data_IF_361191144184
#
_entry.id   IF_361191144184
#
_cell.length_a   1.000
_cell.length_b   1.000
_cell.length_c   1.000
_cell.angle_alpha   90.00
_cell.angle_beta   90.00
_cell.angle_gamma   90.00
#
_symmetry.space_group_name_H-M   'P 1'
#
loop_
_entity.id
_entity.type
_entity.pdbx_description
1 polymer ?
#
# COMPACT_ATOMS: atom_id res chain seq x y z
N UNK A 1 5.69 -3.99 25.45
CA UNK A 1 5.14 -3.07 24.78
C UNK A 1 4.95 -3.95 23.41
N UNK A 2 3.71 -4.85 23.50
CA UNK A 2 3.31 -5.03 21.83
C UNK A 2 2.47 -3.87 21.28
N UNK A 3 2.72 -3.12 20.50
CA UNK A 3 1.76 -1.95 20.19
C UNK A 3 0.87 -2.58 19.14
N UNK A 4 0.21 -2.65 19.59
CA UNK A 4 -1.46 -2.99 19.06
C UNK A 4 -2.01 -1.79 17.80
N UNK A 5 -1.50 -2.41 16.37
CA UNK A 5 -2.51 -1.06 15.91
C UNK A 5 -3.60 -1.02 16.15
N UNK A 6 -4.01 0.64 16.23
CA UNK A 6 -5.19 0.50 16.63
C UNK A 6 -6.55 0.42 14.80
N UNK A 7 -5.98 0.44 14.24
CA UNK A 7 -6.62 -0.15 12.60
C UNK A 7 -6.33 -1.79 12.44
N UNK A 8 -6.05 -2.54 12.91
CA UNK A 8 -6.03 -4.07 13.58
C UNK A 8 -7.33 -3.95 14.45
N UNK A 9 -7.28 -3.79 15.67
CA UNK A 9 -8.18 -3.65 16.49
C UNK A 9 -9.55 -3.28 16.33
N UNK A 10 -9.91 -2.33 15.55
CA UNK A 10 -11.01 -1.83 14.78
C UNK A 10 -11.53 -2.48 13.57
N UNK A 11 -10.75 -3.21 12.79
CA UNK A 11 -11.08 -4.41 11.76
C UNK A 11 -11.63 -5.70 12.68
N UNK A 12 -11.28 -6.04 13.90
CA UNK A 12 -11.87 -6.81 14.64
C UNK A 12 -12.82 -6.85 15.81
N UNK A 13 -13.33 -5.59 15.77
CA UNK A 13 -14.32 -4.99 16.62
C UNK A 13 -15.81 -4.02 15.99
N UNK A 14 -15.13 -3.73 14.42
CA UNK A 14 -15.78 -3.17 14.08
C UNK A 14 -17.57 -4.05 13.33
N UNK A 15 -18.50 -4.52 14.11
CA UNK A 15 -19.87 -5.09 14.09
C UNK A 15 -20.89 -4.06 13.75
N UNK A 16 -22.15 -4.45 12.95
CA UNK A 16 -22.63 -3.11 12.90
C UNK A 16 -23.49 -2.47 13.77
N UNK A 17 -23.44 -3.27 14.83
CA UNK A 17 -24.04 -2.46 16.08
C UNK A 17 -23.38 -1.08 16.69
N UNK A 18 -21.85 -2.15 16.45
CA UNK A 18 -20.90 -0.67 17.10
C UNK A 18 -20.71 0.50 16.20
N UNK A 19 -21.03 0.36 14.88
CA UNK A 19 -20.94 1.50 13.84
C UNK A 19 -22.12 1.91 14.06
N UNK A 20 -23.10 1.89 14.83
CA UNK A 20 -24.80 2.22 14.79
C UNK A 20 -24.53 3.45 16.05
N UNK A 21 -23.93 2.72 17.16
CA UNK A 21 -23.60 3.16 18.47
C UNK A 21 -22.58 4.49 18.27
N UNK A 22 -21.54 4.50 17.51
CA UNK A 22 -20.53 5.40 16.98
C UNK A 22 -21.09 6.79 16.13
N UNK A 23 -22.42 6.09 15.63
CA UNK A 23 -23.12 7.40 14.75
C UNK A 23 -23.95 8.13 15.62
N UNK A 24 -24.66 7.54 16.79
CA UNK A 24 -25.77 8.33 17.82
C UNK A 24 -24.91 9.31 18.36
N UNK A 25 -23.30 8.82 18.49
CA UNK A 25 -22.20 9.52 19.88
C UNK A 25 -21.69 10.77 19.22
N UNK A 26 -21.36 10.18 17.99
CA UNK A 26 -20.63 11.35 17.02
C UNK A 26 -21.19 12.61 16.41
N UNK A 27 -22.57 12.12 16.44
CA UNK A 27 -23.83 13.20 15.97
C UNK A 27 -24.67 13.65 16.94
N UNK A 28 -24.98 13.36 18.04
CA UNK A 28 -25.86 13.84 19.43
C UNK A 28 -26.94 13.01 18.29
N UNK A 29 -27.56 12.90 17.93
CA UNK A 29 -29.08 12.26 17.34
C UNK A 29 -28.96 10.91 17.65
N UNK A 30 -30.17 10.77 18.68
CA UNK A 30 -30.75 9.53 18.95
C UNK A 30 -31.57 8.52 18.01
N UNK A 31 -32.37 9.33 16.98
CA UNK A 31 -33.16 9.40 16.03
C UNK A 31 -32.46 8.73 14.89
N UNK A 32 -31.24 8.53 14.42
CA UNK A 32 -30.69 7.67 13.26
C UNK A 32 -31.28 6.36 13.11
N UNK A 33 -31.84 6.09 12.02
CA UNK A 33 -31.86 4.54 12.12
C UNK A 33 -31.30 3.45 11.75
N UNK A 34 -31.14 2.83 11.88
CA UNK A 34 -30.41 1.62 12.12
C UNK A 34 -29.48 1.71 10.25
N UNK A 35 -28.67 1.41 9.93
CA UNK A 35 -27.77 1.47 8.70
C UNK A 35 -28.40 0.09 8.08
N UNK A 36 -29.32 -0.08 6.80
CA UNK A 36 -29.75 -1.33 6.25
C UNK A 36 -28.08 -1.96 5.21
N UNK A 37 -27.44 -1.18 5.16
CA UNK A 37 -25.68 -1.79 4.74
C UNK A 37 -24.66 -1.18 4.92
N UNK A 38 -23.84 -1.76 5.62
CA UNK A 38 -22.51 -1.09 5.53
C UNK A 38 -21.43 -2.07 4.74
N UNK A 39 -20.57 -1.14 4.78
CA UNK A 39 -19.54 -1.31 3.58
C UNK A 39 -18.49 -0.41 4.25
N UNK A 40 -17.40 -1.85 4.51
CA UNK A 40 -15.99 -1.73 5.39
C UNK A 40 -14.99 -2.73 4.42
N UNK A 41 -14.01 -1.91 4.46
CA UNK A 41 -12.64 -1.72 3.67
C UNK A 41 -12.14 -2.55 4.90
N UNK A 42 -11.53 -4.28 4.39
CA UNK A 42 -10.48 -5.31 5.09
C UNK A 42 -9.17 -5.09 4.70
N UNK A 43 -8.75 -4.15 4.30
CA UNK A 43 -7.58 -3.73 3.71
C UNK A 43 -6.18 -5.12 4.20
N UNK A 44 -6.25 -4.94 5.26
CA UNK A 44 -5.27 -5.11 6.15
C UNK A 44 -5.62 -6.99 5.80
N UNK A 45 -6.73 -7.67 6.51
CA UNK A 45 -6.96 -9.02 6.05
C UNK A 45 -7.20 -9.70 4.21
N UNK A 46 -7.18 -8.70 3.85
CA UNK A 46 -7.19 -8.92 1.92
C UNK A 46 -5.50 -9.47 1.56
N UNK A 47 -5.79 -11.15 1.16
CA UNK A 47 -4.68 -11.93 0.78
C UNK A 47 -3.81 -10.88 -0.68
N UNK A 48 -4.57 -10.00 -1.42
CA UNK A 48 -3.96 -9.04 -2.49
C UNK A 48 -3.12 -7.91 -2.17
N UNK A 49 -3.51 -7.04 -0.46
CA UNK A 49 -3.05 -6.10 -0.69
C UNK A 49 -2.54 -5.97 1.02
N UNK A 50 -2.69 -6.70 2.12
CA UNK A 50 -2.29 -7.37 3.28
C UNK A 50 -2.00 -5.94 4.23
N UNK A 51 -1.91 -4.81 3.69
CA UNK A 51 -2.26 -3.50 4.37
C UNK A 51 -2.87 -2.50 3.41
N UNK A 52 -2.38 -1.43 3.59
CA UNK A 52 -3.30 0.06 3.47
C UNK A 52 -2.01 0.67 2.16
N UNK A 53 -1.00 1.24 3.02
CA UNK A 53 -0.16 1.74 2.03
C UNK A 53 1.65 1.61 3.12
N UNK A 54 2.34 1.26 2.25
CA UNK A 54 3.86 1.43 2.81
C UNK A 54 4.09 3.01 3.99
N UNK A 55 4.68 2.57 4.69
CA UNK A 55 4.99 3.60 5.67
C UNK A 55 6.99 3.38 6.03
N UNK A 56 7.47 4.52 6.30
CA UNK A 56 9.23 4.37 6.66
C UNK A 56 8.85 3.75 8.02
N UNK A 57 9.14 2.34 8.59
CA UNK A 57 9.55 2.48 10.26
C UNK A 57 10.37 3.07 10.59
N UNK A 58 9.77 2.94 12.21
CA UNK A 58 11.24 3.30 12.88
C UNK A 58 12.54 3.38 12.76
N UNK A 59 13.64 3.41 12.27
CA UNK A 59 14.72 2.59 12.02
C UNK A 59 15.15 2.21 10.36
N UNK A 60 14.04 2.32 9.45
CA UNK A 60 14.04 2.00 7.94
C UNK A 60 14.97 3.28 7.23
N UNK A 61 15.52 3.83 6.47
CA UNK A 61 15.43 4.77 5.74
C UNK A 61 14.98 4.54 4.05
N UNK A 62 15.13 5.99 3.52
CA UNK A 62 14.62 6.10 2.07
C UNK A 62 15.77 5.28 1.37
N UNK A 63 16.49 4.69 1.70
CA UNK A 63 17.36 3.55 1.19
C UNK A 63 16.50 2.35 0.85
N UNK A 64 16.11 1.85 1.72
CA UNK A 64 15.11 0.89 1.79
C UNK A 64 14.17 0.85 0.63
N UNK A 65 13.43 2.28 -0.27
CA UNK A 65 12.86 2.28 -1.16
C UNK A 65 13.53 2.06 -2.31
N UNK A 66 14.92 2.62 -2.05
CA UNK A 66 15.71 2.76 -3.44
C UNK A 66 16.24 1.31 -3.40
N UNK A 67 16.40 0.45 -2.42
CA UNK A 67 16.69 -1.04 -2.27
C UNK A 67 15.44 -1.50 -3.25
N UNK A 68 14.11 -1.44 -2.80
CA UNK A 68 12.88 -2.38 -3.41
C UNK A 68 12.88 -2.00 -4.91
N UNK A 69 13.47 -0.48 -5.09
CA UNK A 69 13.18 -0.22 -6.60
C UNK A 69 14.51 -0.86 -7.79
N UNK A 70 15.37 -1.20 -6.97
CA UNK A 70 16.44 -1.89 -7.55
C UNK A 70 15.70 -3.36 -8.31
N UNK A 71 16.16 -3.49 -9.66
CA UNK A 71 16.21 -4.51 -10.48
C UNK A 71 16.57 -5.78 -9.79
N UNK A 72 16.17 -6.73 -9.96
CA UNK A 72 17.02 -8.26 -9.91
C UNK A 72 18.03 -8.50 -10.92
N UNK A 73 19.22 -9.29 -10.83
CA UNK A 73 20.17 -9.29 -11.28
C UNK A 73 19.17 -10.19 -13.09
N UNK A 74 20.22 -10.62 -14.08
CA UNK A 74 19.57 -10.94 -15.32
C UNK A 74 19.38 -12.27 -15.18
N UNK A 75 18.44 -12.69 -14.85
CA UNK A 75 18.48 -14.33 -15.11
C UNK A 75 18.05 -15.27 -16.51
N UNK A 76 18.83 -15.73 -16.75
CA UNK A 76 18.39 -16.35 -18.75
C UNK A 76 17.70 -15.71 -19.55
N UNK A 77 18.08 -14.37 -19.42
CA UNK A 77 17.91 -13.14 -20.45
C UNK A 77 17.00 -12.62 -20.13
N UNK A 78 16.69 -12.47 -18.71
CA UNK A 78 15.42 -11.75 -17.90
C UNK A 78 15.22 -10.87 -17.22
N UNK A 79 14.78 -9.92 -17.10
CA UNK A 79 15.08 -8.81 -16.16
C UNK A 79 13.63 -8.62 -15.51
N UNK A 80 13.67 -8.65 -14.05
CA UNK A 80 12.57 -8.23 -13.67
C UNK A 80 12.51 -6.74 -12.52
N UNK A 81 11.65 -6.31 -12.60
CA UNK A 81 11.87 -4.81 -12.27
C UNK A 81 10.81 -5.00 -11.19
N UNK A 82 10.76 -3.56 -10.78
CA UNK A 82 9.88 -3.41 -9.53
C UNK A 82 9.29 -1.83 -9.25
N UNK A 83 7.52 -1.91 -9.25
CA UNK A 83 7.10 -0.50 -9.35
C UNK A 83 6.06 -0.96 -8.82
N UNK A 84 5.38 0.29 -8.51
CA UNK A 84 4.61 0.92 -6.98
C UNK A 84 4.93 1.80 -6.26
N UNK A 85 3.73 2.26 -5.73
CA UNK A 85 4.41 3.62 -4.86
C UNK A 85 5.17 2.84 -3.56
N UNK A 86 5.29 2.05 -3.30
CA UNK A 86 6.35 1.43 -2.29
C UNK A 86 7.73 1.52 -2.73
N UNK A 87 8.39 1.79 -4.40
CA UNK A 87 9.26 2.10 -5.08
C UNK A 87 9.57 3.45 -5.36
N UNK A 88 8.98 4.18 -4.46
CA UNK A 88 9.11 5.80 -5.09
C UNK A 88 9.67 6.59 -3.91
N UNK A 89 11.05 6.75 -3.21
CA UNK A 89 11.61 7.51 -2.30
C UNK A 89 10.83 9.11 -1.90
N UNK A 90 10.38 9.83 -2.79
CA UNK A 90 9.91 11.06 -2.52
C UNK A 90 8.20 10.42 -2.25
N UNK A 91 7.36 9.73 -2.96
CA UNK A 91 5.99 9.87 -3.46
C UNK A 91 5.28 8.68 -3.02
N UNK A 92 6.28 8.22 -1.59
CA UNK A 92 5.70 6.93 -1.47
C UNK A 92 4.65 6.88 -0.53
N UNK A 93 3.13 5.64 -0.50
CA UNK A 93 1.88 6.34 -0.09
C UNK A 93 0.96 6.36 -0.65
N UNK A 94 1.49 6.82 -2.16
CA UNK A 94 0.71 7.68 -3.19
C UNK A 94 0.37 7.44 -4.09
N UNK A 95 -1.05 7.43 -5.03
CA UNK A 95 -1.06 6.81 -6.36
C UNK A 95 -0.44 7.46 -7.56
N UNK A 96 0.10 9.18 -7.00
CA UNK A 96 0.96 9.12 -8.56
C UNK A 96 2.68 8.60 -7.67
N UNK A 97 3.08 8.67 -6.88
CA UNK A 97 4.03 7.74 -6.84
C UNK A 97 4.44 6.52 -7.38
N UNK A 98 3.20 6.03 -7.61
CA UNK A 98 3.08 4.47 -8.45
C UNK A 98 3.02 4.39 -9.71
N UNK A 99 2.49 5.57 -10.52
CA UNK A 99 2.44 5.94 -11.92
C UNK A 99 3.64 6.21 -11.95
N UNK A 100 4.36 7.26 -11.64
CA UNK A 100 5.59 7.35 -12.00
C UNK A 100 6.43 6.24 -12.01
N UNK A 101 6.87 5.27 -10.90
CA UNK A 101 7.42 4.38 -10.73
C UNK A 101 6.95 3.25 -11.77
N UNK A 102 5.89 3.39 -12.28
CA UNK A 102 5.25 2.51 -13.18
C UNK A 102 5.92 3.15 -14.83
N UNK A 103 6.37 4.06 -15.23
CA UNK A 103 6.86 4.81 -16.13
C UNK A 103 8.57 4.64 -15.91
N UNK A 104 8.63 4.83 -14.70
CA UNK A 104 10.31 4.79 -14.60
C UNK A 104 11.02 2.92 -15.43
N UNK A 105 10.26 2.43 -15.03
CA UNK A 105 11.13 0.47 -15.08
C UNK A 105 10.96 0.52 -16.81
N UNK A 106 10.19 0.70 -17.55
CA UNK A 106 9.89 0.47 -18.97
C UNK A 106 11.20 1.54 -20.03
N UNK A 107 11.77 2.54 -19.13
CA UNK A 107 12.69 3.40 -19.90
C UNK A 107 14.40 2.76 -19.77
N UNK A 108 14.09 1.53 -18.53
CA UNK A 108 15.41 0.74 -18.20
C UNK A 108 15.70 -0.64 -18.58
N UNK A 109 14.75 -0.95 -19.37
CA UNK A 109 14.60 -2.37 -20.41
C UNK A 109 14.71 -1.98 -21.40
N UNK A 110 14.40 -0.99 -21.90
CA UNK A 110 14.83 -1.01 -23.49
C UNK A 110 16.12 -0.52 -24.03
N UNK A 111 16.66 -0.52 -23.51
CA UNK A 111 18.04 0.34 -23.22
C UNK A 111 19.34 -1.00 -23.98
N UNK A 112 19.18 -2.30 -23.87
CA UNK A 112 19.83 -3.10 -24.67
C UNK A 112 19.76 -4.61 -25.07
N UNK A 113 19.48 -4.82 -26.60
CA UNK A 113 19.76 -6.19 -26.84
C UNK A 113 20.52 -5.85 -28.04
N UNK A 114 21.40 -4.45 -28.40
CA UNK A 114 21.95 -3.94 -29.76
C UNK A 114 23.01 -3.44 -29.02
N UNK A 115 24.05 -3.61 -28.08
CA UNK A 115 25.26 -3.12 -27.60
C UNK A 115 26.56 -4.30 -27.55
N UNK A 116 26.16 -5.75 -28.03
CA UNK A 116 27.39 -6.34 -27.97
C UNK A 116 27.86 -7.13 -29.37
N UNK A 117 27.31 -6.45 -30.66
CA UNK A 117 28.12 -6.19 -32.44
C UNK A 117 28.25 -5.23 -32.74
N UNK A 118 29.41 -4.65 -31.71
CA UNK A 118 30.77 -4.21 -33.37
C UNK A 118 31.93 -4.33 -32.31
#
# INVERSE_FOLDING_TARGET
>A
NVKINPCFYVARLANSQFIFICLMFLTGNQNIPKPRRILRSSWGSNPYIRGSYSFTRVGSSGRDVEKLAEPLPYIKNTKVLFAGEATHRKYYSTTHGALLSGQREPCGAFSSPYSEVL
#
